data_IF_253236598224
#
_entry.id   IF_253236598224
#
_cell.length_a   1.000
_cell.length_b   1.000
_cell.length_c   1.000
_cell.angle_alpha   90.00
_cell.angle_beta   90.00
_cell.angle_gamma   90.00
#
_symmetry.space_group_name_H-M   'P 1'
#
loop_
_entity.id
_entity.type
_entity.pdbx_description
1 polymer ?
#
# COMPACT_ATOMS: atom_id res chain seq x y z
N UNK A 1 5.67 -11.72 4.68
CA UNK A 1 4.41 -11.31 4.62
C UNK A 1 3.81 -10.60 3.11
N UNK A 2 3.14 -10.29 3.03
CA UNK A 2 1.98 -9.52 2.24
C UNK A 2 1.29 -8.66 3.68
N UNK A 3 1.26 -7.28 3.24
CA UNK A 3 0.32 -6.17 3.66
C UNK A 3 -0.18 -5.77 2.60
N UNK A 4 -1.51 -5.34 2.50
CA UNK A 4 -2.23 -4.65 2.21
C UNK A 4 -3.28 -3.77 3.28
N UNK A 5 -3.33 -2.27 2.59
CA UNK A 5 -3.85 -1.46 3.82
C UNK A 5 -4.28 -0.33 2.59
N UNK A 6 -5.64 0.22 2.90
CA UNK A 6 -6.82 0.91 2.18
C UNK A 6 -7.24 1.60 3.12
N UNK A 7 -7.12 3.05 2.80
CA UNK A 7 -7.87 4.06 3.38
C UNK A 7 -8.69 4.98 2.77
N UNK A 8 -10.12 5.45 3.05
CA UNK A 8 -11.07 6.71 2.72
C UNK A 8 -11.52 7.56 3.39
N UNK A 9 -11.19 8.49 3.14
CA UNK A 9 -11.39 9.63 4.16
C UNK A 9 -12.91 10.10 3.74
N UNK A 10 -13.76 10.63 4.51
CA UNK A 10 -14.86 11.44 4.49
C UNK A 10 -15.34 12.40 5.47
N UNK A 11 -16.18 13.54 5.64
CA UNK A 11 -16.30 14.24 6.55
C UNK A 11 -15.26 15.09 6.65
N UNK A 12 -14.90 16.12 6.23
CA UNK A 12 -13.71 16.70 6.38
C UNK A 12 -13.91 17.89 7.74
N UNK A 13 -13.55 18.33 8.26
CA UNK A 13 -13.49 19.05 9.28
C UNK A 13 -12.41 20.38 9.76
N UNK A 14 -12.70 21.70 9.96
CA UNK A 14 -11.94 22.28 10.33
C UNK A 14 -11.85 22.44 11.43
N UNK A 15 -10.91 22.69 12.95
CA UNK A 15 -10.75 23.40 13.60
C UNK A 15 -11.35 24.72 14.59
N UNK A 16 -12.08 24.89 14.81
CA UNK A 16 -12.88 26.22 15.37
C UNK A 16 -12.31 26.44 16.39
N UNK A 17 -12.19 25.78 17.91
CA UNK A 17 -12.22 26.12 19.05
C UNK A 17 -11.02 24.44 19.34
N UNK A 18 -10.03 24.53 19.85
CA UNK A 18 -9.27 23.85 19.59
C UNK A 18 -9.44 22.94 21.67
N UNK A 19 -9.50 24.35 22.19
CA UNK A 19 -9.81 23.80 23.68
C UNK A 19 -11.33 23.96 24.17
N UNK A 20 -12.58 23.70 23.67
CA UNK A 20 -13.75 23.65 23.43
C UNK A 20 -14.06 22.17 24.71
N UNK A 21 -14.55 22.36 25.76
CA UNK A 21 -14.92 21.71 26.75
C UNK A 21 -15.59 20.41 26.03
N UNK A 22 -16.91 20.91 24.89
CA UNK A 22 -17.46 19.86 24.55
C UNK A 22 -16.55 19.67 23.05
N UNK A 23 -16.76 18.70 22.35
CA UNK A 23 -16.14 17.70 21.54
C UNK A 23 -16.62 18.43 19.89
N UNK A 24 -18.01 18.22 20.04
CA UNK A 24 -18.78 18.56 18.83
C UNK A 24 -18.39 20.36 18.88
N UNK A 25 -17.77 21.30 19.68
CA UNK A 25 -17.60 22.75 19.82
C UNK A 25 -16.11 22.71 19.31
N UNK A 26 -15.45 21.95 19.13
CA UNK A 26 -14.14 22.31 18.72
C UNK A 26 -14.02 22.08 17.08
N UNK A 27 -14.84 21.51 16.61
CA UNK A 27 -14.50 21.51 14.68
C UNK A 27 -15.77 21.76 14.35
N UNK A 28 -15.60 22.62 12.82
CA UNK A 28 -17.11 22.60 11.88
C UNK A 28 -16.79 21.73 10.33
N UNK A 29 -18.02 20.88 10.64
CA UNK A 29 -17.93 20.12 9.31
C UNK A 29 -17.66 20.82 7.89
N UNK A 30 -16.68 20.81 7.27
CA UNK A 30 -16.66 21.75 6.20
C UNK A 30 -17.64 20.51 4.85
N UNK A 31 -18.35 19.41 4.98
CA UNK A 31 -19.46 19.11 4.09
C UNK A 31 -19.16 19.06 2.52
N UNK A 32 -19.82 19.94 2.16
CA UNK A 32 -20.68 20.26 0.80
C UNK A 32 -19.37 21.44 0.48
N UNK A 33 -18.86 22.42 0.92
CA UNK A 33 -17.82 22.97 0.75
C UNK A 33 -16.68 22.61 -0.09
N UNK A 34 -16.76 21.15 0.50
CA UNK A 34 -14.88 20.41 -0.01
C UNK A 34 -15.58 19.64 -1.39
N UNK A 35 -14.98 20.31 -2.31
CA UNK A 35 -14.95 19.34 -3.93
C UNK A 35 -13.77 18.99 -4.01
N UNK A 36 -13.54 17.86 -4.89
CA UNK A 36 -12.46 17.21 -5.62
C UNK A 36 -12.10 18.54 -7.05
N UNK A 37 -10.62 18.41 -6.61
CA UNK A 37 -9.97 19.10 -7.66
C UNK A 37 -10.15 18.81 -9.23
N UNK A 38 -11.03 18.87 -10.40
CA UNK A 38 -11.31 18.80 -11.31
C UNK A 38 -9.94 18.56 -12.27
N UNK A 39 -8.54 19.13 -11.81
CA UNK A 39 -7.66 18.87 -13.09
C UNK A 39 -6.99 17.49 -12.79
N UNK A 40 -6.81 17.28 -11.54
CA UNK A 40 -5.53 16.41 -10.87
C UNK A 40 -6.46 15.11 -10.23
N UNK A 41 -7.23 15.81 -9.39
CA UNK A 41 -8.36 14.44 -8.18
C UNK A 41 -7.44 14.34 -6.99
N UNK A 42 -5.56 14.55 -6.78
CA UNK A 42 -5.20 14.49 -5.74
C UNK A 42 -5.28 15.83 -4.89
N UNK A 43 -6.41 16.70 -5.17
CA UNK A 43 -6.60 17.65 -4.31
C UNK A 43 -8.38 17.91 -3.49
N UNK A 44 -8.40 18.51 -2.76
CA UNK A 44 -9.85 19.22 -2.51
C UNK A 44 -9.52 20.39 -2.08
N UNK A 45 -11.02 20.86 -2.84
CA UNK A 45 -10.73 22.52 -2.38
C UNK A 45 -12.16 23.05 -1.79
N UNK A 46 -11.50 23.87 -0.96
CA UNK A 46 -12.82 24.31 -0.10
C UNK A 46 -12.93 25.10 -0.12
N UNK A 47 -14.53 25.20 -0.48
CA UNK A 47 -15.28 26.86 -0.82
C UNK A 47 -15.89 27.76 0.22
N UNK A 48 -15.60 28.59 0.40
CA UNK A 48 -16.21 29.67 1.98
C UNK A 48 -16.77 30.70 1.08
N UNK A 49 -17.54 30.59 0.47
CA UNK A 49 -18.87 31.69 0.29
C UNK A 49 -19.05 31.67 -1.40
N UNK A 50 -18.75 30.75 -1.97
CA UNK A 50 -18.82 30.69 -3.57
C UNK A 50 -17.36 30.81 -4.28
N UNK A 51 -15.79 30.92 -3.21
CA UNK A 51 -14.46 31.28 -3.80
C UNK A 51 -13.88 29.87 -3.10
N UNK A 52 -13.15 29.81 -3.71
CA UNK A 52 -12.30 28.62 -3.17
C UNK A 52 -11.10 29.29 -2.42
N UNK A 53 -11.33 29.15 -1.02
CA UNK A 53 -10.53 29.45 -0.07
C UNK A 53 -9.27 28.87 -0.09
N UNK A 54 -8.83 27.45 0.02
CA UNK A 54 -7.78 26.75 0.03
C UNK A 54 -7.84 25.46 -0.04
N UNK A 55 -6.75 24.69 -0.63
CA UNK A 55 -6.84 23.34 -1.30
C UNK A 55 -5.59 22.57 -0.07
N UNK A 56 -6.21 21.13 -0.08
CA UNK A 56 -5.21 19.95 0.66
C UNK A 56 -4.79 18.89 -0.05
N UNK A 57 -3.93 17.87 0.20
CA UNK A 57 -3.96 16.85 -0.28
C UNK A 57 -4.89 15.77 -0.27
N UNK A 58 -5.55 15.05 -1.10
CA UNK A 58 -6.09 13.75 -0.88
C UNK A 58 -5.66 13.17 0.08
N UNK A 59 -5.69 12.56 0.99
CA UNK A 59 -5.27 11.60 2.29
C UNK A 59 -6.16 9.91 1.94
N UNK A 60 -6.50 10.16 1.34
CA UNK A 60 -6.91 8.73 0.30
C UNK A 60 -5.83 7.99 0.09
N UNK A 61 -5.46 6.62 0.21
CA UNK A 61 -4.48 5.57 0.43
C UNK A 61 -4.43 4.46 -0.60
N UNK A 62 -3.97 3.42 -1.02
CA UNK A 62 -3.78 2.38 -0.72
C UNK A 62 -2.46 1.88 -0.87
N UNK A 63 -1.81 0.93 -0.07
CA UNK A 63 -0.45 0.25 0.01
C UNK A 63 -0.07 -1.04 0.14
N UNK A 64 -0.12 -1.56 -1.13
CA UNK A 64 0.01 -3.08 -1.30
C UNK A 64 1.42 -3.60 -1.22
N UNK A 65 2.60 -4.42 -0.60
CA UNK A 65 3.60 -4.87 -0.43
C UNK A 65 3.59 -5.99 -0.28
N UNK A 66 4.21 -6.88 -1.43
CA UNK A 66 4.58 -8.64 -1.52
C UNK A 66 5.62 -8.90 -1.18
N UNK A 67 6.18 -9.74 -0.08
CA UNK A 67 7.28 -9.77 0.28
C UNK A 67 7.33 -11.17 0.40
N UNK A 68 7.77 -12.28 -0.35
CA UNK A 68 7.87 -13.24 0.20
C UNK A 68 9.26 -14.13 -0.26
N UNK A 69 9.41 -15.29 0.39
CA UNK A 69 10.71 -15.96 0.77
C UNK A 69 10.32 -17.65 1.14
N UNK A 70 10.97 -18.53 -0.20
CA UNK A 70 10.77 -19.88 -0.33
C UNK A 70 12.22 -20.63 -0.47
N UNK A 71 12.16 -21.23 0.67
CA UNK A 71 13.32 -21.96 0.61
C UNK A 71 12.67 -23.77 0.51
N UNK A 72 13.48 -24.32 -0.54
CA UNK A 72 13.54 -25.84 -0.40
C UNK A 72 14.82 -26.54 -0.25
N UNK A 73 14.74 -27.75 0.70
CA UNK A 73 15.34 -28.58 0.56
C UNK A 73 15.37 -29.38 0.13
N UNK A 74 16.03 -30.74 -0.42
CA UNK A 74 15.77 -31.94 -0.95
C UNK A 74 17.21 -32.56 -1.11
N UNK A 75 16.86 -33.45 -0.05
CA UNK A 75 18.20 -34.67 0.34
C UNK A 75 17.76 -35.65 -1.19
N UNK A 76 18.45 -35.89 -1.92
CA UNK A 76 18.51 -37.02 -3.53
C UNK A 76 19.31 -37.85 -2.93
N UNK A 77 20.63 -38.06 -2.02
CA UNK A 77 21.19 -39.10 -1.64
C UNK A 77 21.53 -39.57 -0.49
N UNK A 78 21.74 -40.46 0.40
CA UNK A 78 22.53 -40.04 1.76
C UNK A 78 23.79 -38.96 1.56
N UNK A 79 23.50 -38.18 2.82
CA UNK A 79 24.76 -36.62 2.59
C UNK A 79 24.94 -36.01 1.34
N UNK A 80 23.28 -36.01 0.40
CA UNK A 80 23.90 -34.89 -0.42
C UNK A 80 22.45 -34.07 -0.28
N UNK A 81 22.99 -33.07 -0.58
CA UNK A 81 21.76 -32.10 -0.47
C UNK A 81 21.52 -31.11 -1.21
N UNK A 82 19.99 -30.59 -1.78
CA UNK A 82 19.92 -29.21 -2.40
C UNK A 82 19.10 -27.97 -2.23
N UNK A 83 19.88 -27.20 -2.22
CA UNK A 83 18.90 -26.23 -1.80
C UNK A 83 18.41 -25.34 -2.62
N UNK A 84 17.40 -24.74 -3.08
CA UNK A 84 17.18 -23.46 -3.74
C UNK A 84 16.30 -22.71 -2.65
N UNK A 85 16.39 -21.23 -2.75
CA UNK A 85 15.88 -20.46 -2.23
C UNK A 85 15.26 -19.10 -3.28
N UNK A 86 14.28 -18.85 -2.89
CA UNK A 86 13.50 -18.27 -4.28
C UNK A 86 12.96 -16.79 -3.51
N UNK A 87 13.32 -16.08 -3.45
CA UNK A 87 12.88 -14.40 -2.78
C UNK A 87 12.09 -13.85 -3.94
N UNK A 88 11.11 -13.11 -3.70
CA UNK A 88 10.58 -12.21 -4.09
C UNK A 88 9.77 -11.04 -3.50
N UNK A 89 10.10 -9.72 -4.29
CA UNK A 89 9.59 -8.64 -3.75
C UNK A 89 8.65 -7.61 -4.90
N UNK A 90 7.76 -7.60 -4.46
CA UNK A 90 6.96 -6.73 -5.25
C UNK A 90 6.09 -5.09 -4.51
N UNK A 91 6.30 -3.81 -4.70
CA UNK A 91 5.91 -2.71 -3.74
C UNK A 91 5.28 -2.49 -4.98
N UNK A 92 4.21 -1.49 -4.68
CA UNK A 92 3.10 -0.51 -5.17
C UNK A 92 2.31 0.16 -4.45
N UNK A 93 2.44 1.35 -5.06
CA UNK A 93 1.48 3.27 -4.00
C UNK A 93 1.03 3.32 -4.98
N UNK A 94 -0.17 3.15 -5.09
CA UNK A 94 -1.26 3.63 -5.73
C UNK A 94 -1.74 5.00 -5.22
N UNK A 95 -2.05 6.42 -5.53
CA UNK A 95 -2.19 7.74 -4.67
C UNK A 95 -3.72 7.97 -4.85
N UNK A 96 -4.46 7.42 -5.97
CA UNK A 96 -5.65 7.57 -6.51
C UNK A 96 -6.80 6.67 -7.40
N UNK A 97 -7.43 6.08 -7.32
CA UNK A 97 -8.53 6.09 -7.73
C UNK A 97 -9.52 5.13 -7.89
N UNK A 98 -9.27 3.64 -6.73
CA UNK A 98 -10.33 2.61 -6.99
C UNK A 98 -9.82 1.75 -5.76
N UNK A 99 -11.01 1.62 -5.25
CA UNK A 99 -11.39 1.12 -4.00
C UNK A 99 -11.32 -0.59 -4.31
N UNK A 100 -10.95 -0.90 -5.00
CA UNK A 100 -10.74 -2.61 -5.93
C UNK A 100 -10.00 -3.29 -5.06
N UNK A 101 -10.00 -4.48 -4.42
CA UNK A 101 -8.54 -4.76 -3.97
C UNK A 101 -8.69 -5.68 -5.48
N UNK A 102 -9.55 -6.85 -5.48
CA UNK A 102 -8.97 -7.34 -7.01
C UNK A 102 -8.48 -7.30 -8.02
N UNK A 103 -8.62 -5.64 -8.57
CA UNK A 103 -7.93 -4.54 -9.75
C UNK A 103 -6.64 -4.35 -8.55
N UNK A 104 -6.53 -3.78 -7.42
CA UNK A 104 -5.51 -3.55 -7.01
C UNK A 104 -3.97 -4.37 -6.97
N UNK A 105 -4.32 -5.61 -7.04
CA UNK A 105 -3.59 -7.02 -6.88
C UNK A 105 -3.40 -7.53 -8.36
N UNK A 106 -4.94 -7.51 -9.07
CA UNK A 106 -4.26 -7.74 -10.25
C UNK A 106 -2.88 -6.73 -10.74
N UNK A 107 -3.18 -5.44 -10.82
CA UNK A 107 -1.94 -4.41 -11.14
C UNK A 107 -0.57 -4.88 -10.36
N UNK A 108 -1.27 -5.11 -9.60
CA UNK A 108 0.76 -5.26 -8.65
C UNK A 108 1.20 -6.46 -9.26
N UNK A 109 0.21 -7.68 -9.42
CA UNK A 109 0.48 -8.95 -10.44
C UNK A 109 1.27 -8.63 -12.19
N UNK A 110 0.99 -7.31 -12.36
CA UNK A 110 1.51 -6.98 -13.52
C UNK A 110 2.54 -6.07 -13.70
N UNK A 111 3.30 -5.71 -12.51
CA UNK A 111 4.41 -4.99 -11.89
C UNK A 111 5.41 -5.89 -11.63
N UNK A 112 6.47 -5.38 -12.63
CA UNK A 112 7.48 -6.30 -13.21
C UNK A 112 8.13 -6.61 -11.80
N UNK A 113 8.20 -8.34 -11.13
CA UNK A 113 8.40 -8.34 -10.08
C UNK A 113 10.19 -8.41 -9.87
N UNK A 114 11.13 -7.95 -8.51
CA UNK A 114 12.03 -8.13 -8.08
C UNK A 114 12.45 -9.78 -8.12
N UNK A 115 12.90 -10.19 -8.62
CA UNK A 115 13.45 -11.72 -8.25
C UNK A 115 14.67 -11.66 -7.65
N UNK A 116 14.59 -13.08 -6.80
CA UNK A 116 16.41 -13.36 -6.47
C UNK A 116 15.89 -14.89 -5.95
N UNK A 117 17.08 -15.32 -7.04
CA UNK A 117 17.53 -17.03 -6.73
C UNK A 117 18.76 -17.73 -6.47
N UNK A 118 19.12 -18.37 -5.29
CA UNK A 118 20.21 -19.16 -4.94
C UNK A 118 19.90 -20.36 -4.71
N UNK A 119 21.13 -20.97 -5.47
CA UNK A 119 20.78 -22.77 -5.45
C UNK A 119 21.89 -23.15 -4.42
N UNK A 120 22.15 -24.06 -3.89
CA UNK A 120 23.45 -24.59 -3.26
C UNK A 120 23.17 -26.40 -3.43
N UNK A 121 24.17 -26.30 -3.87
CA UNK A 121 24.13 -27.97 -3.88
C UNK A 121 25.13 -28.41 -3.21
N UNK A 122 25.17 -29.87 -2.73
CA UNK A 122 26.53 -30.90 -2.02
C UNK A 122 26.23 -32.10 -2.37
N UNK A 123 27.10 -32.69 -2.70
CA UNK A 123 27.52 -34.10 -2.77
C UNK A 123 28.63 -34.60 -2.05
N UNK A 124 28.10 -35.86 -1.31
CA UNK A 124 29.01 -36.69 -0.70
C UNK A 124 29.98 -37.98 -1.85
N UNK A 125 31.09 -37.38 -1.72
CA UNK A 125 31.83 -38.51 -2.48
C UNK A 125 31.91 -40.09 -1.64
N UNK A 126 31.03 -41.03 -1.88
CA UNK A 126 31.40 -41.85 -1.02
C UNK A 126 32.72 -42.85 -1.82
N UNK A 127 33.76 -43.07 -1.02
CA UNK A 127 34.79 -44.16 -1.71
C UNK A 127 34.33 -45.49 -1.53
N UNK A 128 33.80 -45.99 -2.50
CA UNK A 128 33.44 -47.67 -2.53
C UNK A 128 34.77 -48.17 -2.48
#
# INVERSE_FOLDING_TARGET
MPFLSSGSYSNFKYISDSRAKKYNSRYTQLGSSVTNNTEDKETYNVDEGGVVAYSFDNPDFNVLDFNSNLVVRWEYKPGSTLFVVWAQNRSDRVSVADFSINKNVKDLFSVFPGNIFLIKFSYRFGLA
#
